data_IF_189971647063
#
_entry.id   IF_189971647063
#
_cell.length_a   1.000
_cell.length_b   1.000
_cell.length_c   1.000
_cell.angle_alpha   90.00
_cell.angle_beta   90.00
_cell.angle_gamma   90.00
#
_symmetry.space_group_name_H-M   'P 1'
#
loop_
_entity.id
_entity.type
_entity.pdbx_description
1 polymer ?
#
# COMPACT_ATOMS: atom_id res chain seq x y z
N UNK A 1 2.33 -21.93 -11.28
CA UNK A 1 3.26 -23.06 -11.09
C UNK A 1 3.24 -23.53 -9.45
N UNK A 2 3.62 -24.54 -9.17
CA UNK A 2 3.60 -24.87 -7.71
C UNK A 2 5.21 -24.08 -7.68
N UNK A 3 4.84 -24.12 -5.95
CA UNK A 3 6.67 -23.82 -5.19
C UNK A 3 7.00 -25.39 -4.89
N UNK A 4 8.13 -25.75 -5.19
CA UNK A 4 8.78 -27.30 -4.16
C UNK A 4 9.07 -27.06 -3.34
N UNK A 5 8.38 -26.22 -2.05
CA UNK A 5 8.90 -26.14 -1.00
C UNK A 5 8.91 -26.89 -0.13
N UNK A 6 7.27 -27.92 -0.41
CA UNK A 6 6.91 -28.63 0.33
C UNK A 6 6.83 -30.08 0.23
N UNK A 7 6.36 -30.84 1.00
CA UNK A 7 7.04 -32.26 1.07
C UNK A 7 6.26 -33.06 0.33
N UNK A 8 5.35 -32.29 -1.22
CA UNK A 8 4.45 -32.78 -1.95
C UNK A 8 3.58 -32.26 -2.78
N UNK A 9 2.45 -32.55 -3.45
CA UNK A 9 1.24 -31.80 -3.83
C UNK A 9 0.04 -32.01 -2.90
N UNK A 10 -0.52 -30.59 -2.77
CA UNK A 10 -1.78 -30.56 -1.74
C UNK A 10 -2.89 -30.52 -2.42
N UNK A 11 -4.25 -31.10 -1.98
CA UNK A 11 -5.19 -31.07 -2.42
C UNK A 11 -5.85 -29.75 -3.53
N UNK A 12 -5.24 -28.45 -2.81
CA UNK A 12 -5.77 -27.48 -4.03
C UNK A 12 -4.61 -27.46 -5.23
N UNK A 13 -3.40 -28.31 -5.32
CA UNK A 13 -2.86 -28.20 -6.66
C UNK A 13 -3.37 -29.46 -7.13
N UNK A 14 -3.97 -30.53 -7.03
CA UNK A 14 -4.90 -31.66 -7.56
C UNK A 14 -5.94 -30.91 -8.07
N UNK A 15 -7.14 -29.98 -7.15
CA UNK A 15 -7.65 -29.39 -8.09
C UNK A 15 -7.23 -28.62 -9.12
N UNK A 16 -7.01 -27.77 -9.10
CA UNK A 16 -6.47 -26.84 -9.67
C UNK A 16 -6.09 -27.22 -10.89
N UNK A 17 -5.12 -28.58 -10.91
CA UNK A 17 -4.31 -28.92 -12.28
C UNK A 17 -5.22 -29.75 -13.16
N UNK A 18 -6.50 -30.57 -12.17
CA UNK A 18 -6.79 -31.23 -13.03
C UNK A 18 -8.18 -30.60 -13.77
N UNK A 19 -8.60 -29.53 -13.30
CA UNK A 19 -9.36 -28.39 -14.32
C UNK A 19 -8.80 -28.80 -15.21
N UNK A 20 -7.97 -27.69 -15.56
CA UNK A 20 -6.92 -27.11 -16.52
C UNK A 20 -6.34 -28.40 -17.32
N UNK A 21 -6.45 -29.96 -16.99
CA UNK A 21 -6.16 -30.74 -17.29
C UNK A 21 -7.74 -31.37 -18.42
N UNK A 22 -8.65 -31.51 -17.93
CA UNK A 22 -10.00 -31.75 -18.64
C UNK A 22 -9.99 -31.05 -19.89
N UNK A 23 -9.80 -29.70 -19.69
CA UNK A 23 -10.08 -28.51 -20.37
C UNK A 23 -8.62 -28.84 -21.71
N UNK A 24 -8.03 -29.42 -21.36
CA UNK A 24 -6.90 -29.73 -22.78
C UNK A 24 -6.71 -30.89 -23.14
N UNK A 25 -7.47 -31.45 -22.45
CA UNK A 25 -8.10 -33.35 -22.57
C UNK A 25 -9.23 -33.01 -24.16
N UNK A 26 -10.10 -32.46 -23.51
CA UNK A 26 -11.19 -31.70 -24.34
C UNK A 26 -11.25 -31.12 -25.49
N UNK A 27 -10.01 -30.12 -25.78
CA UNK A 27 -9.62 -29.51 -27.15
C UNK A 27 -8.91 -30.73 -27.39
N UNK A 28 -7.62 -31.26 -27.08
CA UNK A 28 -7.16 -32.14 -28.08
C UNK A 28 -8.29 -33.21 -28.85
N UNK A 29 -9.55 -33.70 -27.82
CA UNK A 29 -10.48 -34.08 -28.51
C UNK A 29 -11.19 -33.89 -29.64
N UNK A 30 -11.19 -32.14 -29.80
CA UNK A 30 -11.84 -31.75 -30.77
C UNK A 30 -10.84 -31.19 -31.74
N UNK A 31 -9.80 -31.91 -32.03
CA UNK A 31 -9.06 -31.84 -32.83
C UNK A 31 -7.90 -30.47 -32.83
N UNK A 32 -7.88 -29.77 -31.63
CA UNK A 32 -6.72 -28.48 -31.63
C UNK A 32 -5.87 -28.97 -30.67
N UNK A 33 -4.73 -28.52 -32.04
CA UNK A 33 -3.47 -28.36 -31.43
C UNK A 33 -2.81 -27.96 -30.38
N UNK A 34 -2.81 -28.65 -28.76
CA UNK A 34 -2.44 -27.85 -27.60
C UNK A 34 -1.43 -28.07 -26.83
N UNK A 35 -0.52 -27.01 -26.83
CA UNK A 35 0.34 -26.46 -25.43
C UNK A 35 -0.12 -27.05 -24.45
N UNK A 36 0.54 -27.68 -24.00
CA UNK A 36 0.03 -27.69 -22.14
C UNK A 36 1.58 -28.09 -21.06
N UNK A 37 2.33 -26.95 -21.09
CA UNK A 37 3.25 -27.29 -20.32
C UNK A 37 3.20 -27.59 -18.75
N UNK A 38 4.04 -27.91 -17.85
CA UNK A 38 4.00 -27.59 -16.46
C UNK A 38 5.19 -27.07 -16.24
N UNK A 39 5.66 -26.03 -15.12
CA UNK A 39 6.48 -25.30 -14.99
C UNK A 39 7.02 -25.28 -13.18
N UNK A 40 7.87 -25.19 -12.55
CA UNK A 40 8.02 -24.92 -11.32
C UNK A 40 8.81 -23.56 -10.44
N UNK A 41 8.01 -23.34 -9.97
CA UNK A 41 8.53 -21.73 -9.30
C UNK A 41 9.24 -22.07 -8.30
N UNK A 42 10.79 -22.18 -8.16
CA UNK A 42 12.07 -22.90 -7.53
C UNK A 42 12.78 -21.75 -7.33
N UNK A 43 12.53 -20.51 -7.69
CA UNK A 43 13.77 -19.87 -6.74
C UNK A 43 12.61 -18.87 -5.85
N UNK A 44 14.15 -18.33 -4.95
CA UNK A 44 13.35 -17.50 -3.91
C UNK A 44 13.47 -18.48 -2.24
N UNK A 45 12.58 -17.66 -1.20
CA UNK A 45 12.53 -18.05 0.10
C UNK A 45 11.85 -19.51 0.25
N UNK A 46 10.95 -19.83 -0.05
CA UNK A 46 10.12 -20.65 0.27
C UNK A 46 11.09 -22.12 0.09
N UNK A 47 11.65 -22.22 -1.07
CA UNK A 47 12.39 -23.38 -1.10
C UNK A 47 13.58 -23.21 -0.09
N UNK A 48 14.75 -21.64 0.06
CA UNK A 48 15.51 -22.10 0.69
C UNK A 48 15.49 -22.11 2.06
N UNK A 49 14.19 -21.78 2.74
CA UNK A 49 13.69 -22.00 4.12
C UNK A 49 13.31 -23.84 4.30
N UNK A 50 12.90 -24.40 3.31
CA UNK A 50 11.96 -25.46 3.43
C UNK A 50 13.86 -26.30 3.47
N UNK A 51 14.96 -25.51 2.42
CA UNK A 51 16.58 -26.75 2.58
C UNK A 51 16.97 -26.37 4.11
N UNK A 52 17.31 -24.93 4.86
CA UNK A 52 17.79 -24.66 5.53
C UNK A 52 16.81 -25.82 6.42
N UNK A 53 15.62 -25.94 7.09
CA UNK A 53 14.89 -26.59 8.09
C UNK A 53 15.48 -28.07 7.63
N UNK A 54 16.01 -28.60 6.95
CA UNK A 54 16.71 -30.18 6.26
C UNK A 54 18.06 -30.45 6.39
N UNK A 55 18.23 -28.83 6.60
CA UNK A 55 20.27 -28.99 6.52
C UNK A 55 20.68 -29.25 5.17
N UNK A 56 19.96 -29.08 3.92
CA UNK A 56 20.70 -29.97 2.98
C UNK A 56 20.75 -28.29 1.92
N UNK A 57 21.77 -28.26 1.12
CA UNK A 57 21.89 -27.41 0.00
C UNK A 57 20.13 -26.73 -0.44
N UNK A 58 19.72 -25.83 -1.12
CA UNK A 58 18.49 -25.09 -1.26
C UNK A 58 18.35 -25.98 -2.84
N UNK A 59 19.88 -26.25 -4.12
CA UNK A 59 19.61 -26.69 -4.90
C UNK A 59 19.38 -28.13 -5.48
N UNK A 60 20.03 -29.22 -4.13
CA UNK A 60 19.26 -30.43 -3.97
C UNK A 60 18.14 -30.38 -3.46
N UNK A 61 17.72 -29.59 -2.31
CA UNK A 61 16.66 -30.05 -1.93
C UNK A 61 15.40 -29.37 -2.93
N UNK A 62 15.46 -28.27 -3.78
CA UNK A 62 14.92 -28.09 -4.72
C UNK A 62 14.42 -29.27 -6.00
N UNK A 63 15.69 -29.49 -6.35
CA UNK A 63 15.67 -30.74 -7.45
C UNK A 63 15.04 -32.20 -6.93
N UNK A 64 15.00 -32.29 -5.62
CA UNK A 64 14.47 -33.84 -4.99
C UNK A 64 12.63 -33.60 -5.23
N UNK A 65 12.69 -32.12 -4.47
CA UNK A 65 10.98 -32.08 -4.41
C UNK A 65 10.45 -31.58 -5.80
N UNK A 66 11.03 -31.34 -6.94
CA UNK A 66 10.34 -31.00 -8.28
C UNK A 66 10.39 -32.57 -8.80
N UNK A 67 11.16 -33.61 -8.86
CA UNK A 67 11.00 -34.91 -9.02
C UNK A 67 9.58 -35.66 -8.04
N UNK A 68 9.86 -35.15 -6.96
CA UNK A 68 8.72 -35.85 -6.19
C UNK A 68 7.18 -35.17 -6.64
N UNK A 69 7.28 -34.07 -7.19
CA UNK A 69 6.20 -33.35 -7.85
C UNK A 69 5.64 -34.01 -9.28
N UNK A 70 6.56 -34.62 -9.64
CA UNK A 70 6.72 -34.58 -11.18
C UNK A 70 6.06 -36.18 -11.42
N UNK A 71 6.37 -36.91 -10.17
CA UNK A 71 6.12 -38.31 -10.14
C UNK A 71 4.57 -37.95 -9.80
N UNK A 72 4.22 -37.26 -8.88
CA UNK A 72 2.91 -37.22 -8.17
C UNK A 72 1.46 -36.96 -9.43
N UNK A 73 2.39 -35.48 -10.08
CA UNK A 73 1.50 -35.57 -11.05
C UNK A 73 1.28 -36.45 -12.14
N UNK A 74 2.56 -37.41 -12.29
CA UNK A 74 2.23 -38.38 -13.39
C UNK A 74 0.73 -39.47 -12.68
N UNK A 75 1.15 -39.48 -11.68
CA UNK A 75 -0.01 -40.66 -10.91
C UNK A 75 -1.19 -39.96 -10.72
N UNK A 76 -1.48 -38.91 -10.80
CA UNK A 76 -2.94 -38.25 -10.89
C UNK A 76 -3.54 -38.38 -12.11
N UNK A 77 -2.44 -38.78 -13.48
CA UNK A 77 -2.73 -38.93 -15.33
C UNK A 77 -2.91 -37.50 -15.75
N UNK A 78 -1.98 -36.67 -14.98
CA UNK A 78 -2.32 -35.37 -15.77
C UNK A 78 -1.29 -35.40 -17.08
N UNK A 79 -1.97 -34.55 -17.90
CA UNK A 79 -1.69 -35.05 -19.78
C UNK A 79 -0.80 -34.05 -20.12
N UNK A 80 0.10 -33.22 -18.85
CA UNK A 80 1.38 -31.96 -19.73
C UNK A 80 2.42 -32.55 -20.30
N UNK A 81 2.58 -31.33 -21.28
CA UNK A 81 3.81 -31.52 -22.28
C UNK A 81 4.87 -31.85 -21.22
N UNK A 82 5.25 -33.45 -20.97
CA UNK A 82 6.76 -33.33 -20.26
C UNK A 82 7.64 -33.14 -20.85
N UNK A 83 7.89 -33.00 -21.84
CA UNK A 83 9.04 -32.74 -22.36
C UNK A 83 9.24 -30.86 -22.72
N UNK A 84 8.41 -30.23 -22.44
CA UNK A 84 8.08 -28.83 -22.09
C UNK A 84 8.49 -28.39 -21.03
N UNK A 85 8.98 -28.83 -19.91
CA UNK A 85 9.28 -28.52 -18.58
C UNK A 85 10.03 -27.78 -17.99
N UNK A 86 9.08 -26.34 -17.37
CA UNK A 86 10.17 -24.95 -16.91
C UNK A 86 10.58 -25.28 -15.40
N UNK A 87 11.54 -24.52 -15.33
CA UNK A 87 12.61 -24.95 -13.80
C UNK A 87 12.70 -23.22 -13.30
N UNK A 88 12.49 -22.38 -13.01
CA UNK A 88 12.59 -21.00 -12.98
C UNK A 88 14.40 -20.70 -12.46
N UNK A 89 14.50 -21.66 -11.52
CA UNK A 89 16.13 -21.49 -11.07
C UNK A 89 17.19 -22.23 -12.30
N UNK A 90 16.84 -22.64 -12.90
CA UNK A 90 17.86 -23.21 -13.86
C UNK A 90 18.43 -21.78 -15.13
N UNK A 91 19.87 -22.04 -15.45
CA UNK A 91 19.95 -20.80 -16.24
C UNK A 91 19.50 -20.53 -17.68
N UNK A 92 19.05 -21.83 -18.11
CA UNK A 92 17.86 -21.68 -19.52
C UNK A 92 16.65 -20.73 -19.12
N UNK A 93 16.73 -20.75 -17.93
CA UNK A 93 15.13 -20.13 -17.28
C UNK A 93 15.54 -18.23 -17.58
N UNK A 94 16.49 -18.59 -16.28
CA UNK A 94 16.54 -17.28 -15.84
C UNK A 94 17.49 -15.94 -15.97
N UNK A 95 18.06 -16.58 -17.59
CA UNK A 95 18.46 -15.91 -18.54
C UNK A 95 18.10 -14.72 -18.70
N UNK A 96 16.86 -14.79 -19.09
CA UNK A 96 15.47 -14.40 -19.84
C UNK A 96 14.81 -13.20 -18.86
N UNK A 97 15.05 -13.60 -17.57
CA UNK A 97 14.90 -12.70 -16.82
C UNK A 97 15.82 -11.23 -16.08
N UNK A 98 16.86 -11.75 -16.54
CA UNK A 98 18.38 -10.75 -16.71
C UNK A 98 18.56 -10.22 -17.70
N UNK A 99 18.01 -11.07 -19.02
CA UNK A 99 17.86 -9.97 -20.28
C UNK A 99 17.03 -8.96 -20.43
N UNK A 100 15.58 -9.26 -19.71
CA UNK A 100 13.90 -8.57 -19.59
C UNK A 100 14.45 -7.38 -18.45
N UNK A 101 15.38 -7.59 -17.09
CA UNK A 101 16.08 -6.65 -16.45
C UNK A 101 16.58 -5.41 -17.19
N UNK A 102 17.81 -6.16 -17.66
CA UNK A 102 18.52 -5.30 -18.72
C UNK A 102 17.65 -4.37 -19.84
N UNK A 103 16.72 -4.63 -20.51
CA UNK A 103 15.79 -3.88 -21.25
C UNK A 103 14.89 -3.00 -20.58
N UNK A 104 14.62 -3.28 -19.48
CA UNK A 104 13.78 -2.46 -18.59
C UNK A 104 14.86 -1.01 -17.65
N UNK A 105 16.17 -1.75 -17.67
CA UNK A 105 17.01 -0.53 -17.44
C UNK A 105 17.69 0.47 -18.73
N UNK A 106 17.57 -0.20 -20.23
CA UNK A 106 17.75 0.55 -20.89
C UNK A 106 16.37 1.50 -21.21
N UNK A 107 15.35 0.97 -21.08
CA UNK A 107 14.22 2.23 -21.27
C UNK A 107 13.76 2.90 -20.05
N UNK A 108 14.52 3.15 -19.05
CA UNK A 108 14.62 3.84 -18.05
C UNK A 108 13.03 3.37 -16.98
N UNK A 109 13.00 2.15 -17.30
CA UNK A 109 11.87 2.15 -16.38
C UNK A 109 12.29 0.65 -15.23
N UNK A 110 13.97 0.52 -14.81
CA UNK A 110 14.07 0.11 -13.33
C UNK A 110 15.58 1.18 -13.25
N UNK A 111 15.20 1.36 -11.99
CA UNK A 111 16.28 2.19 -11.03
C UNK A 111 15.96 1.90 -9.78
N UNK A 112 16.98 2.40 -9.41
CA UNK A 112 17.71 2.52 -7.93
C UNK A 112 17.35 3.54 -7.08
N UNK A 113 16.91 3.51 -5.70
CA UNK A 113 16.22 4.65 -4.64
C UNK A 113 16.31 3.56 -3.43
N UNK A 114 16.70 4.72 -2.66
CA UNK A 114 17.06 4.24 -0.89
C UNK A 114 15.21 4.56 -0.70
N UNK A 115 14.77 3.00 -0.10
CA UNK A 115 13.99 2.89 0.35
C UNK A 115 13.96 2.41 1.93
N UNK A 116 12.72 1.87 2.84
CA UNK A 116 12.88 1.40 3.79
C UNK A 116 12.55 -0.25 3.84
N UNK A 117 13.55 -1.41 4.08
CA UNK A 117 13.70 -1.99 4.34
C UNK A 117 13.05 -2.89 6.02
N UNK A 118 12.72 -4.28 6.00
CA UNK A 118 12.86 -4.44 7.08
C UNK A 118 14.27 -5.42 7.37
N UNK A 119 15.26 -5.40 8.77
CA UNK A 119 16.16 -5.61 8.29
C UNK A 119 16.37 -6.60 9.50
N UNK A 120 16.87 -8.00 9.24
CA UNK A 120 17.02 -8.52 10.85
C UNK A 120 18.76 -8.50 10.89
N UNK A 121 19.37 -8.14 12.09
CA UNK A 121 20.46 -7.97 12.40
C UNK A 121 21.76 -9.76 12.88
N UNK A 122 20.29 -10.56 13.29
CA UNK A 122 21.28 -12.24 13.03
C UNK A 122 20.92 -12.53 12.06
N UNK A 123 19.66 -12.40 11.48
CA UNK A 123 20.01 -13.11 9.60
C UNK A 123 21.23 -12.63 8.89
N UNK A 124 21.51 -10.70 8.93
CA UNK A 124 22.17 -9.86 8.08
C UNK A 124 21.57 -10.06 6.88
N UNK A 125 20.31 -10.03 6.69
CA UNK A 125 19.34 -10.06 5.28
C UNK A 125 18.09 -9.03 5.89
N UNK A 126 17.69 -8.40 4.71
CA UNK A 126 16.35 -7.98 4.33
C UNK A 126 15.39 -8.66 4.59
N UNK A 127 14.07 -8.54 4.84
CA UNK A 127 13.02 -9.49 5.06
C UNK A 127 11.74 -8.92 4.44
N UNK A 128 10.89 -9.69 3.61
CA UNK A 128 9.59 -9.59 3.53
C UNK A 128 8.88 -8.92 4.58
N UNK A 129 7.50 -8.29 4.54
CA UNK A 129 6.91 -7.89 5.47
C UNK A 129 6.33 -9.42 6.28
N UNK A 130 6.04 -10.36 5.01
CA UNK A 130 5.65 -11.82 5.87
C UNK A 130 5.82 -12.60 6.92
N UNK A 131 7.74 -11.98 6.63
CA UNK A 131 8.85 -12.77 7.07
C UNK A 131 8.82 -11.92 8.58
N UNK A 132 7.98 -10.99 9.15
CA UNK A 132 8.02 -10.64 10.39
C UNK A 132 6.88 -9.97 11.18
N UNK A 133 6.90 -10.81 12.10
CA UNK A 133 6.13 -11.70 12.93
C UNK A 133 5.94 -10.70 14.12
N UNK A 134 4.75 -9.36 14.78
CA UNK A 134 5.10 -9.00 15.97
C UNK A 134 6.41 -7.97 16.30
N UNK A 135 6.84 -7.71 15.06
CA UNK A 135 8.02 -6.91 15.02
C UNK A 135 9.41 -7.57 15.22
N UNK A 136 9.47 -9.29 15.17
CA UNK A 136 10.00 -10.01 15.20
C UNK A 136 10.73 -10.83 14.14
N UNK A 137 11.57 -11.37 13.95
CA UNK A 137 11.90 -11.85 12.45
C UNK A 137 11.56 -12.96 13.07
N UNK A 138 10.82 -13.80 11.32
CA UNK A 138 10.51 -15.13 11.94
C UNK A 138 11.11 -16.66 12.07
N UNK A 139 12.57 -16.28 11.90
CA UNK A 139 13.90 -16.75 11.89
C UNK A 139 13.97 -17.53 13.33
N UNK A 140 13.87 -15.82 13.74
CA UNK A 140 14.84 -15.50 15.55
C UNK A 140 14.01 -14.90 16.05
N UNK A 141 12.65 -15.17 17.01
CA UNK A 141 12.13 -14.47 17.47
C UNK A 141 12.25 -13.97 19.20
N UNK A 142 13.43 -13.82 19.26
CA UNK A 142 14.19 -13.56 19.81
C UNK A 142 14.99 -11.67 19.39
N UNK A 143 14.33 -11.58 18.11
CA UNK A 143 15.63 -11.08 17.38
C UNK A 143 14.36 -9.98 16.74
N UNK A 144 14.29 -8.83 17.40
CA UNK A 144 13.54 -7.51 16.85
C UNK A 144 14.07 -7.22 15.47
N UNK A 145 13.27 -6.37 14.24
CA UNK A 145 13.49 -6.08 12.76
C UNK A 145 13.68 -5.07 12.83
N UNK A 146 14.68 -4.30 12.49
CA UNK A 146 15.20 -2.96 12.37
C UNK A 146 14.98 -2.42 10.55
N UNK A 147 14.28 -1.21 10.67
CA UNK A 147 14.13 -0.35 9.53
C UNK A 147 15.44 0.27 9.36
N UNK A 148 15.84 -0.46 7.83
CA UNK A 148 16.84 0.21 7.44
C UNK A 148 16.38 0.65 6.04
N UNK A 149 17.24 1.82 5.80
CA UNK A 149 16.89 2.36 4.52
C UNK A 149 18.63 2.10 3.34
N UNK A 150 18.16 1.39 2.68
CA UNK A 150 19.10 0.61 2.10
C UNK A 150 18.22 0.69 -0.04
N UNK A 151 19.16 1.15 -0.72
CA UNK A 151 19.17 1.38 -2.34
C UNK A 151 18.62 -0.38 -2.40
N UNK A 152 17.62 -0.11 -3.02
CA UNK A 152 16.87 -1.00 -3.76
C UNK A 152 16.43 -1.16 -5.35
N UNK A 153 16.43 -2.00 -5.87
CA UNK A 153 15.98 -1.66 -7.58
C UNK A 153 14.43 -1.39 -7.64
N UNK A 154 13.86 -0.88 -8.36
CA UNK A 154 12.43 -0.52 -8.34
C UNK A 154 12.02 -0.64 -10.06
N UNK A 155 11.10 -1.74 -9.96
CA UNK A 155 10.76 -1.16 -11.66
C UNK A 155 9.40 -0.16 -11.58
N UNK A 156 9.34 0.93 -12.64
CA UNK A 156 8.49 2.20 -12.81
C UNK A 156 7.54 1.97 -13.38
N UNK A 157 6.63 0.86 -12.85
CA UNK A 157 4.94 0.34 -12.51
C UNK A 157 3.76 1.58 -12.71
N UNK A 158 4.32 2.45 -12.43
CA UNK A 158 2.85 3.40 -12.10
C UNK A 158 3.15 4.30 -13.37
N UNK A 159 4.03 4.48 -14.22
CA UNK A 159 4.36 5.39 -15.79
C UNK A 159 3.52 4.22 -16.10
N UNK A 160 2.33 3.23 -16.22
CA UNK A 160 1.46 2.95 -17.10
C UNK A 160 0.32 2.79 -16.13
N UNK A 161 -0.20 3.64 -14.83
CA UNK A 161 -0.76 4.15 -14.58
C UNK A 161 -2.27 4.54 -15.34
N UNK A 162 -2.37 5.37 -16.46
CA UNK A 162 -3.14 6.14 -16.92
C UNK A 162 -4.01 5.00 -18.00
N UNK A 163 -2.69 4.26 -18.77
CA UNK A 163 -3.07 3.13 -19.40
C UNK A 163 -3.76 1.89 -19.36
N UNK A 164 -3.06 1.29 -17.90
CA UNK A 164 -4.07 0.31 -17.45
C UNK A 164 -5.57 0.65 -17.17
N UNK A 165 -5.55 1.74 -16.21
CA UNK A 165 -6.95 2.19 -16.10
C UNK A 165 -7.77 2.47 -17.49
N UNK A 166 -7.20 3.10 -18.63
CA UNK A 166 -7.89 3.23 -19.66
C UNK A 166 -8.31 2.17 -20.35
N UNK A 167 -7.76 0.98 -20.19
CA UNK A 167 -7.61 -0.59 -21.07
C UNK A 167 -8.90 -1.57 -19.78
N UNK A 168 -8.86 -1.24 -18.99
CA UNK A 168 -9.66 -2.28 -17.82
C UNK A 168 -11.08 -2.16 -18.44
N UNK A 169 -11.62 -1.40 -18.86
CA UNK A 169 -13.37 -1.40 -19.23
C UNK A 169 -13.22 -2.37 -20.99
N UNK A 170 -11.97 -2.33 -21.64
CA UNK A 170 -11.85 -3.17 -22.69
C UNK A 170 -11.82 -4.78 -22.45
N UNK A 171 -11.16 -4.99 -21.43
CA UNK A 171 -11.42 -6.61 -21.12
C UNK A 171 -12.24 -7.23 -20.80
N UNK A 172 -12.64 -8.59 -21.15
CA UNK A 172 -13.98 -9.21 -21.09
C UNK A 172 -13.62 -10.01 -19.14
N UNK A 173 -13.01 -8.91 -18.55
CA UNK A 173 -13.00 -9.41 -17.27
C UNK A 173 -14.41 -9.25 -16.31
N UNK A 174 -14.40 -9.76 -15.37
CA UNK A 174 -15.78 -10.39 -14.29
C UNK A 174 -15.33 -8.37 -13.42
N UNK A 175 -16.56 -7.60 -13.80
CA UNK A 175 -17.13 -6.65 -12.93
C UNK A 175 -16.10 -6.46 -11.79
N UNK A 176 -15.97 -7.85 -10.82
CA UNK A 176 -15.29 -7.97 -9.19
C UNK A 176 -13.96 -7.39 -9.77
N UNK A 177 -13.29 -8.17 -11.22
CA UNK A 177 -11.82 -8.29 -10.94
C UNK A 177 -11.53 -6.67 -11.43
N UNK A 178 -12.16 -5.98 -12.85
CA UNK A 178 -11.91 -4.66 -12.82
C UNK A 178 -12.20 -3.91 -12.01
N UNK A 179 -13.14 -4.02 -10.72
CA UNK A 179 -13.40 -3.24 -9.64
C UNK A 179 -11.91 -3.07 -8.51
N UNK A 180 -11.65 -4.64 -8.46
CA UNK A 180 -10.15 -4.57 -7.94
C UNK A 180 -9.03 -4.05 -8.55
N UNK A 181 -9.05 -4.03 -9.92
CA UNK A 181 -7.67 -3.14 -10.35
C UNK A 181 -8.10 -1.76 -10.49
N UNK A 182 -8.83 -1.39 -10.43
CA UNK A 182 -9.69 0.13 -10.37
C UNK A 182 -8.97 0.73 -8.88
N UNK A 183 -9.50 -0.08 -7.91
CA UNK A 183 -9.03 -0.04 -6.16
C UNK A 183 -7.74 -0.02 -5.80
N UNK A 184 -7.04 -0.98 -6.53
CA UNK A 184 -5.46 -1.04 -6.63
C UNK A 184 -4.99 -0.22 -7.20
N UNK A 185 -4.86 0.34 -8.72
CA UNK A 185 -4.49 1.71 -9.17
C UNK A 185 -4.81 2.84 -8.34
N UNK A 186 -5.80 3.05 -8.04
CA UNK A 186 -6.67 3.79 -7.17
C UNK A 186 -6.43 5.27 -6.99
N UNK A 187 -6.19 5.93 -8.30
CA UNK A 187 -6.48 7.20 -9.27
C UNK A 187 -7.26 8.12 -8.07
N UNK A 188 -6.87 8.96 -7.77
CA UNK A 188 -7.44 10.18 -6.97
C UNK A 188 -7.71 11.23 -7.57
N UNK A 189 -8.61 12.00 -7.65
CA UNK A 189 -8.44 13.50 -8.18
C UNK A 189 -8.57 14.89 -6.82
N UNK A 190 -7.89 15.40 -6.34
CA UNK A 190 -7.87 16.39 -5.30
C UNK A 190 -6.94 17.53 -5.75
N UNK A 191 -6.81 18.14 -4.62
CA UNK A 191 -6.18 19.57 -4.60
C UNK A 191 -4.75 19.02 -3.39
N UNK A 192 -3.90 19.63 -4.09
CA UNK A 192 -2.50 19.65 -2.85
C UNK A 192 -2.49 21.03 -2.49
N UNK A 193 -2.61 21.59 -1.31
CA UNK A 193 -2.21 22.40 -0.58
C UNK A 193 -1.61 22.81 0.64
N UNK A 194 -1.23 23.88 0.39
CA UNK A 194 0.43 24.17 1.05
C UNK A 194 -0.12 25.38 2.87
N UNK A 195 0.57 23.97 3.45
CA UNK A 195 0.30 24.34 4.96
C UNK A 195 1.87 25.10 5.44
N UNK A 196 1.30 26.12 6.38
CA UNK A 196 2.86 26.55 7.20
C UNK A 196 2.95 26.07 8.26
N UNK A 197 4.05 24.76 8.50
CA UNK A 197 4.15 24.16 10.02
C UNK A 197 5.69 25.14 10.08
N UNK A 198 6.16 25.98 11.48
CA UNK A 198 7.17 26.30 11.64
C UNK A 198 7.88 27.07 11.00
N UNK A 199 6.90 27.95 9.83
CA UNK A 199 7.75 29.09 8.80
C UNK A 199 8.16 27.96 7.48
N UNK A 200 7.68 26.53 7.53
CA UNK A 200 8.09 25.73 6.02
C UNK A 200 6.63 25.09 5.49
N UNK A 201 6.88 25.11 3.84
CA UNK A 201 5.61 25.49 3.18
C UNK A 201 5.61 23.73 2.83
N UNK A 202 4.44 23.21 3.57
CA UNK A 202 4.35 22.02 3.56
C UNK A 202 3.02 21.42 2.53
N UNK A 203 3.18 19.93 1.39
CA UNK A 203 2.17 20.29 0.32
C UNK A 203 1.50 19.01 1.47
N UNK A 204 0.36 19.52 1.43
CA UNK A 204 -1.22 18.13 1.91
C UNK A 204 -2.01 18.23 0.69
N UNK A 205 -1.79 16.77 0.72
CA UNK A 205 -3.04 16.16 -0.14
C UNK A 205 -4.02 16.11 0.43
N UNK A 206 -5.04 16.78 -0.33
CA UNK A 206 -6.83 15.66 -0.16
C UNK A 206 -7.66 16.02 -1.09
N UNK A 207 -8.85 14.96 -1.22
CA UNK A 207 -9.91 14.67 -2.48
C UNK A 207 -10.97 15.63 -1.81
N UNK A 208 -10.84 16.55 -0.75
CA UNK A 208 -11.61 17.14 0.06
C UNK A 208 -11.42 18.71 0.74
N UNK A 209 -10.85 19.17 -0.61
CA UNK A 209 -10.58 20.39 -0.45
C UNK A 209 -11.71 21.60 0.20
N UNK A 210 -13.03 21.00 0.32
CA UNK A 210 -14.31 21.68 0.56
C UNK A 210 -14.47 21.96 2.21
N UNK A 211 -13.46 20.86 2.77
CA UNK A 211 -13.50 20.86 4.19
C UNK A 211 -12.56 21.24 4.88
N UNK A 212 -11.99 22.11 4.08
CA UNK A 212 -10.54 22.68 4.89
C UNK A 212 -10.91 23.63 6.00
N UNK A 213 -12.07 23.93 6.23
CA UNK A 213 -12.62 25.22 7.38
C UNK A 213 -12.59 24.51 8.56
N UNK A 214 -13.47 22.99 8.40
CA UNK A 214 -13.04 22.24 9.18
C UNK A 214 -11.74 21.59 10.21
N UNK A 215 -10.85 21.87 9.44
CA UNK A 215 -9.70 20.89 9.85
C UNK A 215 -9.27 21.43 11.11
N UNK A 216 -9.00 20.76 12.32
CA UNK A 216 -9.11 21.55 13.55
C UNK A 216 -7.56 20.35 14.02
N UNK A 217 -6.57 19.45 13.66
CA UNK A 217 -5.41 19.14 13.12
C UNK A 217 -4.72 19.08 12.39
N UNK A 218 -3.43 18.27 12.05
CA UNK A 218 -2.73 17.31 11.18
C UNK A 218 -2.05 16.00 12.01
N UNK A 219 -2.29 15.19 10.86
CA UNK A 219 -1.03 14.29 11.26
C UNK A 219 -0.46 13.94 10.35
N UNK A 220 0.98 13.52 10.77
CA UNK A 220 2.30 13.05 9.59
C UNK A 220 1.58 11.41 9.81
N UNK A 221 2.34 10.84 8.96
CA UNK A 221 3.14 9.89 8.92
C UNK A 221 4.04 9.06 10.18
N UNK A 222 3.98 8.40 11.39
CA UNK A 222 4.96 8.08 12.11
C UNK A 222 6.01 7.19 11.45
N UNK A 223 5.71 7.16 9.98
CA UNK A 223 7.10 6.46 9.21
C UNK A 223 7.51 7.49 8.29
N UNK A 224 7.04 8.51 8.44
CA UNK A 224 7.57 9.81 7.28
C UNK A 224 9.04 10.18 7.62
N UNK A 225 9.61 10.21 6.62
CA UNK A 225 11.15 10.47 6.49
C UNK A 225 11.73 11.88 7.79
N UNK A 226 10.46 12.66 7.56
CA UNK A 226 11.17 14.05 7.89
C UNK A 226 10.29 14.19 9.01
N UNK A 227 9.74 13.29 9.68
CA UNK A 227 9.08 13.64 11.29
C UNK A 227 9.99 14.23 12.13
N UNK A 228 10.64 13.93 12.53
CA UNK A 228 11.63 14.96 13.66
C UNK A 228 12.08 16.03 12.96
N UNK A 229 12.14 16.67 11.99
CA UNK A 229 11.99 18.03 11.57
C UNK A 229 10.80 18.56 12.02
N UNK A 230 9.97 17.84 12.52
CA UNK A 230 8.37 18.63 13.28
C UNK A 230 7.89 18.68 14.73
N UNK A 231 9.36 17.20 15.60
CA UNK A 231 9.24 16.83 17.08
C UNK A 231 10.24 17.92 17.79
N UNK A 232 9.45 18.66 18.51
CA UNK A 232 10.29 19.40 19.48
C UNK A 232 10.60 19.01 20.93
N UNK A 233 11.84 19.02 21.26
CA UNK A 233 12.71 18.50 22.34
C UNK A 233 11.83 18.12 23.35
N UNK A 234 10.76 18.89 23.59
CA UNK A 234 10.05 18.23 25.18
C UNK A 234 9.04 17.15 24.60
N UNK A 235 8.65 16.83 23.45
CA UNK A 235 8.06 15.60 23.07
C UNK A 235 8.88 14.65 22.47
N UNK A 236 10.40 14.26 22.06
CA UNK A 236 10.95 14.04 21.39
C UNK A 236 10.86 12.43 22.07
N UNK A 237 11.29 12.19 23.33
CA UNK A 237 10.99 10.93 24.13
C UNK A 237 9.51 10.03 24.03
N UNK A 238 8.34 10.91 23.79
CA UNK A 238 7.00 10.52 24.08
C UNK A 238 7.00 9.78 22.01
N UNK A 239 6.99 10.37 21.53
CA UNK A 239 7.12 10.22 20.07
C UNK A 239 8.31 9.07 19.94
N UNK A 240 9.41 8.96 20.07
CA UNK A 240 10.43 7.72 20.18
C UNK A 240 9.58 6.34 20.93
N UNK A 241 8.92 6.72 22.03
CA UNK A 241 8.37 5.43 22.90
C UNK A 241 7.41 4.96 21.88
N UNK A 242 6.72 6.04 21.25
CA UNK A 242 4.77 5.58 20.29
C UNK A 242 5.42 4.85 19.16
N UNK A 243 6.68 5.17 18.47
CA UNK A 243 7.17 4.67 17.35
C UNK A 243 7.90 3.28 17.91
N UNK A 244 8.45 2.83 18.81
CA UNK A 244 9.12 1.77 19.73
C UNK A 244 8.06 0.66 19.41
N UNK A 245 6.92 1.55 20.01
CA UNK A 245 5.31 0.78 20.33
C UNK A 245 4.82 0.06 18.88
N UNK A 246 4.56 0.51 17.92
CA UNK A 246 4.30 0.72 16.52
C UNK A 246 5.05 0.21 16.02
N UNK A 247 6.15 -0.53 15.94
CA UNK A 247 7.05 -1.06 14.93
C UNK A 247 7.05 -2.27 15.66
N UNK A 248 6.48 -2.75 16.97
CA UNK A 248 6.26 -4.09 17.39
C UNK A 248 5.54 -4.47 17.24
N UNK A 249 4.48 -4.26 16.68
CA UNK A 249 2.62 -4.58 16.28
C UNK A 249 2.40 -5.00 14.63
N UNK A 250 2.11 -6.03 14.45
CA UNK A 250 1.95 -6.96 12.97
C UNK A 250 0.17 -5.72 12.55
N UNK A 251 0.58 -5.91 11.24
CA UNK A 251 -0.44 -5.00 10.65
C UNK A 251 -1.86 -5.03 10.75
N UNK A 252 -2.32 -6.55 11.28
CA UNK A 252 -3.57 -6.74 11.95
C UNK A 252 -3.58 -6.37 13.22
N UNK A 253 -2.89 -6.80 14.12
CA UNK A 253 -2.91 -5.81 15.55
C UNK A 253 -2.96 -4.29 15.41
N UNK A 254 -2.47 -3.58 14.46
CA UNK A 254 -2.32 -2.48 14.27
C UNK A 254 -4.05 -1.79 13.91
N UNK A 255 -4.81 -2.85 13.41
CA UNK A 255 -5.87 -2.20 12.82
C UNK A 255 -7.12 -2.71 14.27
N UNK A 256 -6.50 -3.48 15.29
CA UNK A 256 -7.48 -4.01 16.56
C UNK A 256 -7.22 -2.91 17.51
N UNK A 257 -5.64 -2.20 17.94
CA UNK A 257 -5.49 -1.18 18.09
C UNK A 257 -6.13 0.27 17.90
N UNK A 258 -6.61 0.44 16.98
CA UNK A 258 -6.83 1.48 16.10
C UNK A 258 -6.64 2.52 16.34
N UNK A 259 -6.89 4.07 15.74
CA UNK A 259 -6.24 5.16 15.41
C UNK A 259 -5.31 5.93 16.49
N UNK A 260 -3.94 5.78 16.78
CA UNK A 260 -3.30 6.19 17.70
C UNK A 260 -2.57 7.11 17.12
N UNK A 261 -2.31 8.06 17.81
CA UNK A 261 -0.85 9.07 17.65
C UNK A 261 -0.26 10.08 19.05
N UNK A 262 0.55 10.44 18.46
CA UNK A 262 1.57 11.40 19.82
C UNK A 262 1.11 12.63 19.14
N UNK A 263 1.32 13.84 19.93
CA UNK A 263 1.66 15.81 19.53
C UNK A 263 3.50 15.62 19.28
N UNK A 264 3.51 16.45 18.06
CA UNK A 264 4.72 16.70 18.04
C UNK A 264 5.40 17.63 18.39
N UNK A 265 4.26 18.23 19.30
CA UNK A 265 5.08 19.66 20.10
C UNK A 265 5.06 20.98 18.64
N UNK A 266 4.82 20.32 17.63
CA UNK A 266 4.79 21.90 16.19
C UNK A 266 3.07 21.81 15.99
N UNK A 267 2.79 22.95 15.16
CA UNK A 267 1.77 23.60 14.71
C UNK A 267 1.74 24.21 14.17
N UNK A 268 0.47 23.35 12.73
CA UNK A 268 0.18 23.88 11.20
C UNK A 268 -0.44 25.34 11.29
N UNK A 269 -0.36 26.04 10.72
CA UNK A 269 -1.35 27.55 10.12
C UNK A 269 -2.54 26.63 9.23
N UNK A 270 -3.55 26.82 9.08
CA UNK A 270 -4.18 26.70 8.14
C UNK A 270 -4.88 27.51 7.31
N UNK A 271 -4.49 27.37 5.87
CA UNK A 271 -4.14 28.70 4.78
C UNK A 271 -5.30 29.63 4.76
N UNK A 272 -6.63 28.61 5.26
CA UNK A 272 -8.12 29.59 4.94
C UNK A 272 -8.63 30.81 6.06
N UNK A 273 -8.15 30.50 7.29
CA UNK A 273 -8.68 31.07 8.77
C UNK A 273 -7.43 31.65 9.43
N UNK A 274 -6.29 31.17 9.07
CA UNK A 274 -5.24 31.46 9.69
C UNK A 274 -5.32 30.90 11.38
N UNK A 275 -5.68 29.98 11.43
CA UNK A 275 -5.73 29.02 12.41
C UNK A 275 -4.90 28.38 13.00
N UNK A 276 -3.68 28.37 14.15
CA UNK A 276 -2.81 27.30 14.39
C UNK A 276 -3.42 25.65 14.92
N UNK A 277 -3.38 24.86 14.14
CA UNK A 277 -3.55 23.26 14.25
C UNK A 277 -2.50 22.85 14.77
N UNK A 278 -2.96 21.56 16.09
CA UNK A 278 -1.41 21.14 16.21
C UNK A 278 -1.18 19.49 15.64
N UNK A 279 0.06 18.98 15.19
CA UNK A 279 0.46 18.43 14.19
C UNK A 279 0.47 16.93 14.98
N UNK A 280 0.56 16.19 14.75
CA UNK A 280 0.28 14.85 15.67
C UNK A 280 0.95 13.39 14.66
N UNK A 281 1.69 12.84 15.38
CA UNK A 281 2.56 11.47 14.34
C UNK A 281 1.56 10.26 14.26
N UNK A 282 1.15 9.82 13.32
CA UNK A 282 0.09 8.98 13.80
C UNK A 282 -0.21 7.48 12.94
N UNK A 283 -0.20 6.33 13.31
CA UNK A 283 -0.05 5.01 12.64
C UNK A 283 -1.44 4.67 11.44
N UNK A 284 -2.42 5.48 11.43
CA UNK A 284 -3.76 5.85 10.60
C UNK A 284 -3.01 6.63 8.97
N UNK A 285 -1.68 7.00 9.26
CA UNK A 285 -1.37 7.93 7.56
C UNK A 285 -0.14 7.24 7.01
N UNK A 286 -1.02 6.87 5.67
CA UNK A 286 0.53 6.60 4.32
C UNK A 286 1.56 7.22 4.06
N UNK A 287 2.75 6.81 4.71
CA UNK A 287 4.13 7.92 4.51
C UNK A 287 4.23 8.11 2.98
N UNK A 288 4.06 6.62 2.28
CA UNK A 288 4.30 7.00 0.30
C UNK A 288 2.51 7.40 0.00
N UNK A 289 1.59 7.70 0.30
CA UNK A 289 0.50 8.39 0.02
C UNK A 289 0.45 9.94 0.31
N UNK A 290 0.24 10.35 -0.95
CA UNK A 290 0.61 12.07 -1.37
C UNK A 290 1.64 12.53 -0.44
N UNK A 291 1.48 13.77 0.24
CA UNK A 291 2.78 14.57 1.32
C UNK A 291 3.34 13.43 2.51
N UNK A 292 2.84 12.10 2.69
CA UNK A 292 2.55 11.34 3.59
C UNK A 292 2.24 12.45 5.22
N UNK A 293 1.44 13.06 5.38
CA UNK A 293 0.66 13.98 6.11
C UNK A 293 -0.60 14.49 5.56
N UNK A 294 -1.81 14.20 6.37
CA UNK A 294 -3.32 14.90 6.06
C UNK A 294 -3.55 15.93 6.82
N UNK A 295 -4.28 16.63 6.46
CA UNK A 295 -5.39 17.97 7.78
C UNK A 295 -6.52 16.92 7.48
N UNK A 296 -6.64 17.01 8.75
CA UNK A 296 -7.82 16.04 9.71
C UNK A 296 -8.95 16.90 9.70
N UNK A 297 -9.86 16.21 9.20
CA UNK A 297 -11.47 17.07 9.66
C UNK A 297 -12.31 16.39 10.18
N UNK A 298 -12.48 15.92 11.53
CA UNK A 298 -13.14 14.98 12.16
C UNK A 298 -14.50 14.73 12.30
N UNK A 299 -15.21 16.22 11.38
CA UNK A 299 -16.68 16.50 11.40
C UNK A 299 -17.33 15.41 10.20
N UNK A 300 -15.65 15.40 9.02
CA UNK A 300 -16.21 14.55 7.90
C UNK A 300 -15.38 13.55 7.24
N UNK A 301 -14.44 12.86 8.12
CA UNK A 301 -13.94 11.50 8.11
C UNK A 301 -14.33 11.00 9.44
N UNK A 302 -14.40 10.02 9.37
CA UNK A 302 -14.71 9.37 10.57
C UNK A 302 -13.60 8.64 11.48
N UNK A 303 -12.32 8.21 10.43
CA UNK A 303 -10.77 7.57 11.26
C UNK A 303 -10.36 9.08 11.96
N UNK A 304 -10.90 10.27 11.56
CA UNK A 304 -10.51 11.61 12.44
C UNK A 304 -11.48 11.89 13.72
N UNK A 305 -12.27 11.68 13.29
CA UNK A 305 -13.25 11.73 14.49
C UNK A 305 -13.25 10.73 15.61
N UNK A 306 -12.77 9.38 15.38
CA UNK A 306 -12.38 8.41 16.20
C UNK A 306 -11.08 9.10 17.04
N UNK A 307 -10.07 9.50 16.17
CA UNK A 307 -8.93 10.09 16.63
C UNK A 307 -9.30 11.37 17.84
N UNK A 308 -10.18 12.56 17.28
CA UNK A 308 -10.28 13.92 17.48
C UNK A 308 -10.94 13.76 19.55
N UNK A 309 -11.85 12.57 19.26
CA UNK A 309 -12.99 12.27 20.42
C UNK A 309 -11.73 11.21 21.56
N UNK A 310 -11.41 10.49 20.83
CA UNK A 310 -9.56 10.32 21.28
C UNK A 310 -8.90 10.72 22.36
N UNK A 311 -8.47 12.40 21.89
CA UNK A 311 -7.73 13.06 22.12
C UNK A 311 -8.03 14.27 22.46
N UNK A 312 -9.55 14.45 22.83
CA UNK A 312 -10.39 15.51 22.62
C UNK A 312 -10.26 16.84 21.91
N UNK A 313 -9.87 16.65 20.80
CA UNK A 313 -9.67 17.57 19.88
C UNK A 313 -10.83 18.17 19.27
N UNK A 314 -11.02 19.76 18.91
CA UNK A 314 -11.94 20.09 18.70
C UNK A 314 -12.73 19.21 17.04
N UNK A 315 -13.96 19.40 17.17
CA UNK A 315 -14.43 18.47 16.23
C UNK A 315 -16.03 20.12 15.50
N UNK A 316 -15.54 20.40 14.24
CA UNK A 316 -16.13 21.28 13.71
C UNK A 316 -16.85 21.44 12.31
N UNK A 317 -18.28 21.21 12.51
CA UNK A 317 -18.81 20.98 11.01
C UNK A 317 -18.96 22.11 9.90
N UNK A 318 -18.66 21.47 8.95
CA UNK A 318 -18.63 22.66 7.77
C UNK A 318 -19.62 22.18 6.34
N UNK A 319 -20.09 20.89 6.62
CA UNK A 319 -20.92 20.41 5.69
C UNK A 319 -22.28 20.37 6.19
N UNK A 320 -23.32 20.65 5.77
CA UNK A 320 -24.86 20.10 6.25
C UNK A 320 -25.48 19.32 5.63
N UNK A 321 -25.92 18.67 5.50
CA UNK A 321 -26.87 17.30 4.64
C UNK A 321 -28.35 18.17 5.06
N UNK A 322 -29.47 17.54 3.87
CA UNK A 322 -30.37 18.10 4.31
C UNK A 322 -31.32 17.53 5.30
N UNK A 323 -31.18 16.34 5.77
CA UNK A 323 -31.22 15.71 6.90
C UNK A 323 -30.94 16.32 8.38
N UNK A 324 -29.57 16.87 8.47
CA UNK A 324 -29.03 17.56 9.76
C UNK A 324 -29.06 19.08 9.63
N UNK A 325 -30.31 19.59 9.52
CA UNK A 325 -30.25 20.92 9.37
C UNK A 325 -29.93 21.85 10.39
N UNK A 326 -29.24 21.32 11.54
CA UNK A 326 -28.50 22.43 12.51
C UNK A 326 -27.47 22.22 12.71
N UNK A 327 -26.87 21.51 12.05
CA UNK A 327 -25.37 20.79 11.65
C UNK A 327 -24.68 20.52 13.38
N UNK A 328 -25.66 20.01 13.63
CA UNK A 328 -24.75 18.93 14.70
C UNK A 328 -24.44 18.01 14.97
N UNK A 329 -23.07 17.70 15.68
CA UNK A 329 -22.03 16.88 15.53
C UNK A 329 -23.18 15.84 15.93
N UNK A 330 -23.48 14.14 15.16
CA UNK A 330 -23.99 13.17 15.48
C UNK A 330 -22.74 12.01 16.37
N UNK A 331 -22.87 10.58 17.23
CA UNK A 331 -21.86 10.48 17.10
C UNK A 331 -21.26 9.82 16.16
N UNK A 332 -20.86 10.42 15.00
CA UNK A 332 -20.40 9.46 14.07
C UNK A 332 -19.68 11.02 13.12
N UNK A 333 -19.03 10.82 12.32
CA UNK A 333 -18.56 11.53 10.71
C UNK A 333 -19.69 11.62 10.26
N UNK A 334 -20.13 12.88 9.38
CA UNK A 334 -20.80 13.08 7.88
C UNK A 334 -19.82 13.51 6.71
N UNK A 335 -19.68 12.23 6.15
CA UNK A 335 -19.01 12.07 5.29
C UNK A 335 -19.38 12.65 3.52
N UNK A 336 -20.38 12.28 3.46
CA UNK A 336 -21.84 12.88 2.24
C UNK A 336 -21.81 14.12 1.65
N UNK A 337 -22.30 14.33 0.43
CA UNK A 337 -22.20 15.61 -0.20
C UNK A 337 -23.76 16.48 0.71
N UNK A 338 -23.19 17.94 0.61
CA UNK A 338 -23.83 19.03 1.08
C UNK A 338 -23.81 20.56 0.88
N UNK A 339 -24.61 21.01 1.62
CA UNK A 339 -23.99 22.69 1.45
C UNK A 339 -22.83 23.34 2.63
N UNK A 340 -22.13 24.07 2.05
CA UNK A 340 -21.17 24.58 3.28
C UNK A 340 -21.73 25.32 4.31
N UNK A 341 -21.21 25.17 5.65
CA UNK A 341 -21.29 26.02 6.83
C UNK A 341 -19.89 26.50 7.07
N UNK A 342 -20.01 27.85 8.00
CA UNK A 342 -18.70 27.61 8.74
C UNK A 342 -17.69 27.99 8.21
N UNK A 343 -17.87 28.29 6.76
CA UNK A 343 -16.58 28.30 5.32
C UNK A 343 -16.37 29.54 4.79
N UNK A 344 -16.71 30.80 5.47
CA UNK A 344 -16.40 31.87 5.36
C UNK A 344 -17.16 32.17 4.01
N UNK A 345 -16.48 32.82 3.06
CA UNK A 345 -17.22 33.19 1.36
C UNK A 345 -17.68 32.43 0.82
N UNK A 346 -17.42 31.28 1.40
CA UNK A 346 -17.85 30.06 0.42
C UNK A 346 -19.41 29.01 0.76
N UNK A 347 -19.60 29.78 2.29
CA UNK A 347 -21.20 29.32 2.91
C UNK A 347 -22.02 29.19 1.56
N UNK A 348 -23.33 28.41 1.86
CA UNK A 348 -23.99 28.07 0.73
C UNK A 348 -24.07 27.41 -0.28
N UNK A 349 -22.76 27.35 -0.76
CA UNK A 349 -22.01 26.55 -1.87
C UNK A 349 -22.44 24.93 -1.80
N UNK A 350 -23.04 24.55 -2.60
CA UNK A 350 -22.85 22.61 -2.53
C UNK A 350 -21.20 22.39 -2.87
N UNK A 351 -21.52 21.00 -1.99
CA UNK A 351 -19.85 20.22 -1.87
C UNK A 351 -18.93 20.70 -3.54
N UNK A 352 -19.37 20.26 -4.34
CA UNK A 352 -19.03 19.65 -5.81
C UNK A 352 -18.59 21.20 -6.06
N UNK A 353 -19.28 22.09 -6.33
CA UNK A 353 -18.76 23.84 -6.35
C UNK A 353 -18.08 23.95 -5.30
N UNK A 354 -18.26 24.05 -4.39
CA UNK A 354 -17.23 24.45 -3.47
C UNK A 354 -15.65 24.09 -3.63
N UNK A 355 -15.70 22.42 -4.18
CA UNK A 355 -14.25 21.93 -4.49
C UNK A 355 -13.68 22.19 -5.25
N UNK A 356 -14.38 23.06 -6.56
CA UNK A 356 -14.05 23.77 -8.26
C UNK A 356 -13.33 24.69 -6.94
N UNK A 357 -14.00 26.15 -6.44
CA UNK A 357 -13.67 27.03 -6.59
C UNK A 357 -12.72 27.80 -5.35
N UNK A 358 -12.68 26.78 -4.22
CA UNK A 358 -11.65 26.61 -3.46
C UNK A 358 -10.02 26.01 -3.86
N UNK A 359 -10.21 25.12 -4.75
CA UNK A 359 -8.99 24.39 -5.51
C UNK A 359 -8.68 25.54 -6.32
N UNK A 360 -9.61 26.41 -7.27
CA UNK A 360 -8.95 27.80 -7.81
C UNK A 360 -8.87 28.53 -7.07
N UNK A 361 -8.77 29.26 -5.60
CA UNK A 361 -8.51 30.07 -5.03
C UNK A 361 -6.93 29.63 -4.44
N UNK A 362 -6.90 28.60 -4.16
CA UNK A 362 -5.45 28.41 -3.67
C UNK A 362 -4.61 28.03 -4.95
N UNK A 363 -5.27 28.06 -6.21
CA UNK A 363 -4.43 27.95 -7.64
C UNK A 363 -4.36 30.07 -7.82
N UNK A 364 -5.11 30.50 -8.23
CA UNK A 364 -4.89 31.42 -7.96
C UNK A 364 -3.69 32.58 -6.56
N UNK A 365 -3.80 31.88 -5.51
CA UNK A 365 -2.63 32.44 -4.49
C UNK A 365 -1.73 32.21 -4.46
N UNK A 366 -1.01 30.63 -5.28
CA UNK A 366 -0.14 29.97 -5.62
C UNK A 366 0.07 29.57 -3.94
N UNK A 367 -1.29 29.27 -3.55
CA UNK A 367 -0.94 28.57 -2.66
C UNK A 367 -1.51 26.69 -2.50
N UNK A 368 -1.71 26.44 -3.61
CA UNK A 368 -2.22 25.09 -4.13
C UNK A 368 -2.45 25.03 -5.54
N UNK A 369 -2.60 23.29 -5.83
CA UNK A 369 -3.03 23.21 -7.06
C UNK A 369 -3.61 22.06 -7.43
N UNK A 370 -4.85 21.80 -8.37
CA UNK A 370 -5.27 20.37 -8.56
C UNK A 370 -3.98 19.92 -9.14
N UNK A 371 -4.07 18.53 -8.41
CA UNK A 371 -3.76 17.17 -8.58
C UNK A 371 -3.93 15.96 -8.88
N UNK A 372 -3.56 14.84 -9.44
CA UNK A 372 -3.93 13.51 -9.20
C UNK A 372 -2.91 12.69 -8.87
N UNK A 373 -3.51 11.92 -7.33
CA UNK A 373 -2.73 10.50 -6.97
C UNK A 373 -3.02 9.16 -7.11
N UNK A 374 -1.69 8.80 -7.02
CA UNK A 374 -2.35 6.84 -7.30
C UNK A 374 -1.94 6.37 -6.04
N UNK A 375 -2.89 5.30 -5.80
CA UNK A 375 -2.39 4.46 -4.88
C UNK A 375 -1.24 3.13 -5.00
N UNK A 376 -0.96 3.50 -6.39
CA UNK A 376 -0.37 2.36 -7.66
C UNK A 376 0.87 2.77 -6.95
N UNK A 377 2.13 1.89 -6.77
CA UNK A 377 3.34 2.21 -6.54
C UNK A 377 4.08 1.49 -7.59
N UNK A 378 5.17 1.92 -7.67
CA UNK A 378 6.83 1.19 -8.40
C UNK A 378 7.13 0.00 -7.56
N UNK A 379 6.93 -1.17 -8.60
CA UNK A 379 7.43 -2.65 -7.65
C UNK A 379 8.67 -2.86 -7.41
#
# INVERSE_FOLDING_TARGET
YPYPSGSGLHMGHAFNYTVGDIFARMKRMQGFNVLYPMGYDSFGLPAENAAIEKGIPPKKYTEKAIDNFIKQQKNLGLSYDWSKLLMTHKPEYYKWNQFFFLKFLEKGLAYRKKAPVNWCPKCHTVLANEQVHSGRCWRHEDTEVEVKHLEQWFIKTTKYSEELLGKIDSLQWPLRIKTMQRNWIGKSYGCEILFDIEGEKWPIFTTRPDTIFGATFMVISAHHPRLFELVKKEQKKQVESFLKRIKSVSEKELEEIGKEGVFTGSYAVNPVNGEKIPVYAGNFVLADYGSGMVMAVPAHDQRDFEFARKYRLPVRVVIQSKENKKGKISGEAYDGPGTLINSGSFNGLFTEEAKKQITKMFELKKQGRRTIQYKFRDW
#
